data_IF_978010998127
#
_entry.id   IF_978010998127
#
_cell.length_a   1.000
_cell.length_b   1.000
_cell.length_c   1.000
_cell.angle_alpha   90.00
_cell.angle_beta   90.00
_cell.angle_gamma   90.00
#
_symmetry.space_group_name_H-M   'P 1'
#
loop_
_entity.id
_entity.type
_entity.pdbx_description
1 polymer ?
#
# COMPACT_ATOMS: atom_id res chain seq x y z
N UNK A 1 -26.20 -48.84 -19.38
CA UNK A 1 -25.88 -47.39 -19.03
C UNK A 1 -25.49 -47.23 -17.90
N UNK A 2 -24.02 -46.53 -18.26
CA UNK A 2 -22.93 -46.41 -17.03
C UNK A 2 -23.26 -44.90 -16.98
N UNK A 3 -23.53 -44.73 -15.38
CA UNK A 3 -23.47 -43.38 -14.92
C UNK A 3 -21.78 -42.48 -14.70
N UNK A 4 -21.78 -41.46 -15.77
CA UNK A 4 -20.65 -41.12 -15.67
C UNK A 4 -20.55 -40.38 -13.97
N UNK A 5 -18.77 -40.20 -13.53
CA UNK A 5 -18.50 -39.94 -12.07
C UNK A 5 -18.61 -38.30 -11.94
N UNK A 6 -19.84 -37.77 -10.87
CA UNK A 6 -19.87 -36.30 -10.88
C UNK A 6 -18.81 -35.59 -10.29
N UNK A 7 -18.56 -35.12 -10.90
CA UNK A 7 -17.26 -33.68 -10.77
C UNK A 7 -16.64 -33.08 -9.42
N UNK A 8 -15.62 -33.53 -8.65
CA UNK A 8 -15.67 -32.81 -7.68
C UNK A 8 -16.34 -31.47 -6.87
N UNK A 9 -17.30 -31.21 -6.60
CA UNK A 9 -18.23 -30.04 -5.81
C UNK A 9 -16.86 -29.16 -5.39
N UNK A 10 -16.66 -28.20 -6.00
CA UNK A 10 -15.56 -27.25 -5.72
C UNK A 10 -16.03 -26.68 -4.22
N UNK A 11 -15.84 -26.65 -3.15
CA UNK A 11 -16.25 -26.35 -2.00
C UNK A 11 -15.24 -24.85 -1.79
N UNK A 12 -16.70 -23.83 -1.88
CA UNK A 12 -16.77 -22.13 -1.75
C UNK A 12 -15.88 -22.29 -0.18
N UNK A 13 -14.13 -22.03 -0.64
CA UNK A 13 -13.72 -21.38 0.79
C UNK A 13 -14.50 -20.31 1.56
N UNK A 14 -15.46 -20.26 2.57
CA UNK A 14 -15.51 -19.16 3.14
C UNK A 14 -14.41 -17.56 2.93
N UNK A 15 -15.27 -16.58 2.21
CA UNK A 15 -14.20 -15.30 2.70
C UNK A 15 -13.70 -15.20 4.54
N UNK A 16 -12.89 -15.71 4.56
CA UNK A 16 -12.36 -14.80 6.03
C UNK A 16 -11.96 -13.71 5.66
N UNK A 17 -12.75 -13.14 7.16
CA UNK A 17 -13.24 -11.70 7.24
C UNK A 17 -12.00 -11.00 7.97
N UNK A 18 -11.76 -10.12 7.65
CA UNK A 18 -10.33 -9.62 8.46
C UNK A 18 -10.15 -9.63 9.75
N UNK A 19 -9.37 -10.13 10.45
CA UNK A 19 -9.18 -10.12 11.76
C UNK A 19 -7.52 -9.56 12.29
N UNK A 20 -7.15 -8.96 14.15
CA UNK A 20 -6.25 -8.71 13.98
C UNK A 20 -5.49 -9.92 14.87
N UNK A 21 -4.13 -9.47 14.82
CA UNK A 21 -3.18 -10.52 15.22
C UNK A 21 -2.58 -10.31 16.43
N UNK A 22 -3.28 -10.15 17.75
CA UNK A 22 -2.60 -8.87 18.69
C UNK A 22 -1.37 -9.88 19.32
N UNK A 23 -0.92 -11.18 19.19
CA UNK A 23 0.39 -11.54 19.60
C UNK A 23 1.43 -11.56 18.72
N UNK A 24 1.51 -11.14 17.69
CA UNK A 24 2.57 -10.67 16.93
C UNK A 24 3.88 -10.17 17.52
N UNK A 25 4.92 -10.43 17.07
CA UNK A 25 5.92 -9.23 17.66
C UNK A 25 6.09 -8.53 17.12
N UNK A 26 5.98 -8.03 15.93
CA UNK A 26 5.91 -6.91 14.92
C UNK A 26 4.85 -6.01 15.51
N UNK A 27 5.09 -4.82 15.86
CA UNK A 27 3.52 -4.48 15.60
C UNK A 27 2.68 -4.28 14.59
N UNK A 28 3.12 -4.26 13.39
CA UNK A 28 2.28 -3.72 12.10
C UNK A 28 1.69 -4.79 11.76
N UNK A 29 2.38 -6.41 12.14
CA UNK A 29 2.29 -7.12 11.66
C UNK A 29 0.42 -7.80 12.19
N UNK A 30 0.47 -6.72 13.70
CA UNK A 30 -0.82 -7.21 14.05
C UNK A 30 -1.99 -6.60 13.77
N UNK A 31 -1.97 -5.80 12.62
CA UNK A 31 -2.91 -5.04 11.79
C UNK A 31 -3.60 -6.50 10.93
N UNK A 32 -4.94 -6.12 10.39
CA UNK A 32 -5.45 -7.58 9.79
C UNK A 32 -5.24 -7.48 8.59
N UNK A 33 -5.33 -6.45 7.79
CA UNK A 33 -4.60 -6.33 6.58
C UNK A 33 -3.16 -6.67 6.09
N UNK A 34 -2.44 -7.06 7.06
CA UNK A 34 -1.32 -7.39 6.74
C UNK A 34 -0.74 -8.42 7.06
N UNK A 35 -0.42 -9.58 5.87
CA UNK A 35 -0.24 -11.11 6.03
C UNK A 35 -0.27 -11.87 4.90
N UNK A 36 -0.91 -12.88 4.91
CA UNK A 36 -0.54 -14.11 3.49
C UNK A 36 -1.66 -14.56 3.06
N UNK A 37 -3.14 -14.25 4.34
CA UNK A 37 -4.32 -15.11 3.64
C UNK A 37 -5.03 -14.82 2.77
N UNK A 38 -4.59 -14.15 1.45
CA UNK A 38 -5.69 -13.15 0.66
C UNK A 38 -4.59 -12.96 -0.34
N UNK A 39 -3.51 -13.62 0.04
CA UNK A 39 -2.71 -13.45 -1.57
C UNK A 39 -2.36 -15.04 -2.14
N UNK A 40 -2.69 -15.08 -3.48
CA UNK A 40 -2.65 -16.37 -4.05
C UNK A 40 -1.70 -17.29 -3.97
N UNK A 41 -0.19 -17.14 -3.69
CA UNK A 41 0.94 -17.89 -3.69
C UNK A 41 1.35 -17.87 -1.61
N UNK A 42 0.12 -17.18 -0.67
CA UNK A 42 0.69 -17.28 0.48
C UNK A 42 2.02 -16.15 0.74
N UNK A 43 1.96 -15.31 0.03
CA UNK A 43 2.91 -13.94 -0.23
C UNK A 43 2.79 -13.39 0.95
N UNK A 44 4.13 -12.46 1.48
CA UNK A 44 3.49 -11.40 2.67
C UNK A 44 3.29 -10.27 1.97
N UNK A 45 2.10 -9.35 2.62
CA UNK A 45 1.30 -8.38 1.84
C UNK A 45 0.91 -7.56 2.68
N UNK A 46 1.16 -6.39 2.65
CA UNK A 46 0.93 -5.00 3.39
C UNK A 46 -0.57 -4.77 2.70
N UNK A 47 -0.89 -5.18 1.75
CA UNK A 47 -2.53 -5.28 1.27
C UNK A 47 -2.92 -6.73 1.47
N UNK A 48 -3.28 -7.42 2.48
CA UNK A 48 -3.87 -8.67 2.70
C UNK A 48 -5.28 -8.55 3.10
N UNK A 49 -6.18 -7.90 1.86
CA UNK A 49 -7.56 -7.43 1.67
C UNK A 49 -8.23 -8.33 0.73
N UNK A 50 -9.57 -9.13 1.35
CA UNK A 50 -10.16 -9.55 0.00
C UNK A 50 -10.76 -8.55 -1.13
N UNK A 51 -10.62 -9.06 -2.13
CA UNK A 51 -11.23 -7.77 -3.09
C UNK A 51 -12.99 -9.00 -3.29
N UNK A 52 -13.44 -8.28 -2.37
CA UNK A 52 -15.20 -8.89 -2.61
C UNK A 52 -15.76 -7.56 -2.43
N UNK A 53 -17.31 -7.52 -3.14
CA UNK A 53 -17.95 -7.00 -3.31
C UNK A 53 -18.04 -5.84 -4.23
N UNK A 54 -18.95 -5.01 -3.89
CA UNK A 54 -18.31 -4.21 -5.26
C UNK A 54 -17.58 -2.50 -4.79
N UNK A 55 -17.48 -1.82 -5.51
CA UNK A 55 -16.78 -0.40 -5.68
C UNK A 55 -17.44 0.94 -4.35
N UNK A 56 -18.50 0.58 -3.71
CA UNK A 56 -18.90 0.67 -2.86
C UNK A 56 -18.39 0.21 -1.62
N UNK A 57 -19.08 -0.86 -1.65
CA UNK A 57 -18.39 -1.31 -0.05
C UNK A 57 -16.73 -1.73 -0.49
N UNK A 58 -16.08 -1.84 -1.31
CA UNK A 58 -14.41 -1.32 -1.54
C UNK A 58 -13.82 -0.53 -0.62
N UNK A 59 -15.28 0.71 -1.21
CA UNK A 59 -14.49 2.18 -0.83
C UNK A 59 -14.60 2.10 1.19
N UNK A 60 -15.87 1.79 1.39
CA UNK A 60 -16.09 1.85 2.83
C UNK A 60 -15.10 0.87 3.53
N UNK A 61 -14.57 0.11 3.00
CA UNK A 61 -13.26 -0.97 3.30
C UNK A 61 -12.11 -0.12 4.15
N UNK A 62 -11.67 0.36 2.43
CA UNK A 62 -10.50 1.50 2.59
C UNK A 62 -10.42 2.29 3.57
N UNK A 63 -11.48 3.16 3.75
CA UNK A 63 -11.58 4.12 4.38
C UNK A 63 -11.48 3.59 5.88
N UNK A 64 -12.20 2.33 6.11
CA UNK A 64 -11.83 2.09 7.49
C UNK A 64 -10.00 1.21 8.16
N UNK A 65 -9.65 0.74 6.89
CA UNK A 65 -8.56 0.55 7.12
C UNK A 65 -7.52 1.65 7.06
N UNK A 66 -7.75 2.69 6.66
CA UNK A 66 -7.10 3.98 6.55
C UNK A 66 -6.95 4.38 8.28
N UNK A 67 -8.57 4.48 8.58
CA UNK A 67 -8.36 4.92 10.11
C UNK A 67 -7.47 3.71 10.83
N UNK A 68 -7.86 2.65 11.14
CA UNK A 68 -6.66 1.53 11.35
C UNK A 68 -5.09 1.56 11.71
N UNK A 69 -4.57 1.70 10.27
CA UNK A 69 -3.50 2.09 9.89
C UNK A 69 -3.06 3.84 10.60
N UNK A 70 -3.51 4.72 10.60
CA UNK A 70 -3.52 6.24 11.26
C UNK A 70 -3.80 5.72 12.99
N UNK A 71 -4.81 5.18 13.68
CA UNK A 71 -4.69 4.56 14.73
C UNK A 71 -3.50 3.88 14.98
N UNK A 72 -2.85 2.67 14.60
CA UNK A 72 -1.72 2.35 15.03
C UNK A 72 -0.18 3.31 14.51
N UNK A 73 0.03 4.22 13.63
CA UNK A 73 0.74 5.28 13.80
C UNK A 73 0.95 5.91 15.03
N UNK A 74 -0.48 6.64 15.35
CA UNK A 74 -0.51 7.24 17.08
C UNK A 74 -0.29 6.36 17.83
N UNK A 75 -0.42 5.17 17.90
CA UNK A 75 0.01 4.11 19.02
C UNK A 75 1.09 3.75 18.95
N UNK A 76 1.98 3.59 18.08
CA UNK A 76 3.05 2.60 18.13
C UNK A 76 4.04 3.79 17.25
N UNK A 77 4.13 5.10 17.75
CA UNK A 77 5.16 6.34 17.14
C UNK A 77 6.82 5.52 16.79
N UNK A 78 7.23 4.67 17.65
CA UNK A 78 8.75 4.21 17.49
C UNK A 78 8.76 3.36 16.39
N UNK A 79 7.36 2.37 15.60
CA UNK A 79 7.74 1.33 14.41
C UNK A 79 6.97 2.15 13.20
N UNK A 80 7.26 3.53 13.26
CA UNK A 80 6.92 4.57 11.86
C UNK A 80 8.27 4.02 11.26
N UNK A 81 8.33 2.78 10.43
CA UNK A 81 9.37 2.50 9.14
C UNK A 81 7.87 3.34 8.14
N UNK A 82 8.72 4.58 7.44
CA UNK A 82 8.28 5.54 6.45
C UNK A 82 7.64 4.79 5.13
N UNK A 83 8.16 3.04 5.21
CA UNK A 83 7.64 3.15 4.08
C UNK A 83 6.07 2.36 3.77
N UNK A 84 5.55 2.19 4.85
CA UNK A 84 4.40 1.02 5.26
C UNK A 84 3.25 1.57 4.14
N UNK A 85 3.20 2.71 3.71
CA UNK A 85 2.00 3.25 2.36
C UNK A 85 2.95 3.08 1.15
N UNK A 86 4.25 2.75 0.63
CA UNK A 86 5.05 2.50 -0.25
C UNK A 86 4.64 1.02 -0.03
N UNK A 87 4.93 -0.09 0.53
CA UNK A 87 4.50 -1.39 0.74
C UNK A 87 3.22 -1.67 0.13
N UNK A 88 2.17 -0.69 0.74
CA UNK A 88 0.66 -1.05 0.43
C UNK A 88 0.28 -0.60 -1.36
N UNK A 89 1.28 0.34 -1.59
CA UNK A 89 1.24 0.60 -3.46
C UNK A 89 1.52 -0.55 -3.75
N UNK A 90 2.66 -1.22 -3.65
CA UNK A 90 3.46 -2.13 -4.33
C UNK A 90 2.17 -2.89 -4.07
N UNK A 91 1.76 -3.64 -3.31
CA UNK A 91 0.79 -4.69 -2.76
C UNK A 91 -0.45 -4.82 -3.46
N UNK A 92 -0.67 -3.00 -4.04
CA UNK A 92 -2.21 -3.19 -5.17
C UNK A 92 -1.70 -3.11 -6.68
N UNK A 93 -0.29 -2.82 -7.22
CA UNK A 93 0.16 -3.13 -8.04
C UNK A 93 0.34 -4.24 -8.51
N UNK A 94 0.85 -5.31 -7.70
CA UNK A 94 1.26 -6.73 -7.99
C UNK A 94 -0.28 -7.50 -8.07
N UNK A 95 -1.08 -6.84 -6.70
CA UNK A 95 -2.79 -7.79 -7.20
C UNK A 95 -3.27 -7.22 -8.34
N UNK A 96 -3.25 -6.04 -9.15
CA UNK A 96 -3.45 -5.55 -10.15
C UNK A 96 -2.89 -5.97 -11.66
N UNK A 97 -1.49 -6.99 -11.63
CA UNK A 97 -0.61 -7.22 -12.46
C UNK A 97 -0.13 -8.91 -12.65
N UNK A 98 -0.53 -9.24 -11.22
CA UNK A 98 -0.94 -10.69 -11.32
C UNK A 98 -1.49 -11.52 -12.32
N UNK A 99 -2.98 -10.70 -12.29
CA UNK A 99 -3.63 -11.38 -13.38
C UNK A 99 -4.76 -12.04 -12.43
N UNK A 100 -4.69 -12.37 -11.19
CA UNK A 100 -5.67 -13.11 -10.49
C UNK A 100 -6.71 -12.17 -10.00
N UNK A 101 -6.87 -10.84 -10.65
CA UNK A 101 -8.14 -10.04 -10.34
C UNK A 101 -8.16 -8.91 -11.95
N UNK A 102 -9.19 -9.87 -12.81
CA UNK A 102 -9.65 -9.28 -14.18
C UNK A 102 -9.80 -8.39 -14.39
N UNK A 103 -9.55 -7.36 -14.99
CA UNK A 103 -9.75 -5.51 -15.41
C UNK A 103 -11.27 -5.86 -15.42
N UNK A 104 -12.56 -5.08 -14.96
CA UNK A 104 -13.25 -4.79 -15.02
C UNK A 104 -14.44 -5.89 -14.64
N UNK A 105 -14.09 -6.91 -13.79
CA UNK A 105 -14.24 -7.57 -12.35
C UNK A 105 -14.67 -7.32 -11.42
N UNK A 106 -16.02 -7.43 -11.04
CA UNK A 106 -16.74 -7.37 -9.32
C UNK A 106 -15.17 -7.15 -8.45
N UNK A 107 -14.32 -7.98 -8.33
CA UNK A 107 -13.30 -7.96 -8.04
C UNK A 107 -12.54 -6.74 -7.91
N UNK A 108 -12.17 -6.62 -8.91
CA UNK A 108 -11.33 -5.49 -9.79
C UNK A 108 -12.03 -3.95 -9.18
N UNK A 109 -12.96 -4.04 -9.50
CA UNK A 109 -14.00 -3.02 -8.63
C UNK A 109 -13.76 -2.66 -7.39
N UNK A 110 -14.13 -3.78 -6.78
CA UNK A 110 -13.61 -3.67 -5.15
C UNK A 110 -12.51 -3.39 -4.79
N UNK A 111 -11.77 -3.96 -5.41
CA UNK A 111 -10.22 -3.30 -5.16
C UNK A 111 -9.80 -1.58 -5.41
N UNK A 112 -10.43 -1.45 -6.66
CA UNK A 112 -10.24 0.06 -6.73
C UNK A 112 -11.18 1.39 -5.73
N UNK A 113 -12.34 0.50 -5.67
CA UNK A 113 -13.05 1.39 -4.10
C UNK A 113 -12.04 1.24 -2.73
N UNK A 114 -11.38 0.28 -2.40
CA UNK A 114 -10.46 -0.26 -1.22
C UNK A 114 -9.22 0.94 -1.33
N UNK A 115 -8.64 1.12 -2.69
CA UNK A 115 -7.62 1.67 -2.90
C UNK A 115 -8.11 3.26 -2.40
N UNK A 116 -9.31 4.00 -3.28
CA UNK A 116 -9.65 5.11 -3.35
C UNK A 116 -10.13 5.49 -2.27
N UNK A 117 -10.80 4.74 -1.53
CA UNK A 117 -11.47 4.78 0.00
C UNK A 117 -10.02 5.08 1.65
N UNK A 118 -9.18 4.25 1.66
CA UNK A 118 -7.98 4.68 1.84
C UNK A 118 -7.64 5.79 1.72
N UNK A 119 -6.85 5.96 0.12
CA UNK A 119 -6.44 7.23 -0.37
C UNK A 119 -7.20 8.66 0.69
N UNK A 120 -8.66 8.51 0.33
CA UNK A 120 -9.58 9.51 0.63
C UNK A 120 -9.39 9.66 2.23
N UNK A 121 -9.49 8.86 3.26
CA UNK A 121 -9.42 9.24 3.82
C UNK A 121 -7.85 9.78 4.79
N UNK A 122 -6.70 9.07 4.18
CA UNK A 122 -5.98 9.88 4.18
C UNK A 122 -5.17 11.29 3.87
N UNK A 123 -6.20 11.45 2.84
CA UNK A 123 -5.70 12.57 2.13
C UNK A 123 -6.39 13.47 3.14
N UNK A 124 -7.64 13.39 4.16
CA UNK A 124 -8.43 13.84 4.99
C UNK A 124 -7.04 14.35 5.65
N UNK A 125 -6.22 13.32 6.61
CA UNK A 125 -5.68 13.87 7.60
C UNK A 125 -4.43 14.32 6.95
N UNK A 126 -3.95 14.36 5.76
CA UNK A 126 -2.55 14.86 5.22
C UNK A 126 -3.32 16.29 5.06
N UNK A 127 -4.27 16.48 4.38
CA UNK A 127 -4.49 17.97 4.43
C UNK A 127 -5.23 18.60 6.00
N UNK A 128 -5.49 18.13 7.25
CA UNK A 128 -5.40 18.73 8.45
C UNK A 128 -3.94 18.71 8.69
N UNK A 129 -2.62 17.74 8.82
CA UNK A 129 -1.34 17.66 9.31
C UNK A 129 -0.75 19.07 8.34
N UNK A 130 -1.03 19.61 6.87
CA UNK A 130 -0.23 20.05 6.24
C UNK A 130 -0.48 21.52 6.42
N UNK A 131 -1.83 21.88 6.49
CA UNK A 131 -2.10 23.41 7.53
C UNK A 131 -1.56 23.10 8.83
N UNK A 132 -1.34 22.27 9.93
CA UNK A 132 -0.95 22.43 11.33
C UNK A 132 0.38 22.77 10.94
N UNK A 133 1.12 22.58 10.31
CA UNK A 133 2.86 22.46 10.22
C UNK A 133 3.25 23.53 9.43
N UNK A 134 2.18 24.14 8.90
CA UNK A 134 2.47 25.07 7.49
C UNK A 134 3.88 25.68 7.01
N UNK A 135 4.03 26.17 8.82
CA UNK A 135 5.76 26.89 8.57
C UNK A 135 6.84 25.64 7.67
N UNK A 136 6.36 25.18 7.94
CA UNK A 136 7.56 23.84 7.01
C UNK A 136 6.92 24.11 5.62
N UNK A 137 6.42 24.60 5.35
CA UNK A 137 5.96 24.22 3.41
C UNK A 137 6.19 25.79 3.11
N UNK A 138 5.62 27.07 3.72
CA UNK A 138 5.74 28.03 3.31
C UNK A 138 7.70 28.63 2.78
N UNK A 139 8.46 27.96 3.54
CA UNK A 139 9.76 28.20 2.73
C UNK A 139 10.20 27.16 1.93
N UNK A 140 8.96 26.46 1.17
CA UNK A 140 9.50 25.56 0.04
C UNK A 140 8.89 26.65 -1.23
N UNK A 141 9.24 27.17 -2.57
CA UNK A 141 8.72 27.82 -3.62
C UNK A 141 7.88 26.34 -4.46
N UNK A 142 7.07 26.59 -5.44
CA UNK A 142 6.33 26.05 -6.02
C UNK A 142 7.23 25.73 -7.18
N UNK A 143 8.12 26.91 -7.72
CA UNK A 143 9.42 26.15 -8.37
C UNK A 143 10.06 25.77 -8.46
N UNK A 144 10.75 25.53 -6.93
CA UNK A 144 11.62 24.40 -6.38
C UNK A 144 10.99 22.89 -6.13
N UNK A 145 9.72 23.14 -5.94
CA UNK A 145 8.98 21.69 -5.71
C UNK A 145 9.17 21.08 -7.31
N UNK A 146 8.51 21.70 -8.07
CA UNK A 146 8.79 21.82 -9.82
C UNK A 146 10.23 21.28 -10.07
N UNK A 147 10.71 22.07 -10.11
CA UNK A 147 12.29 21.60 -10.16
C UNK A 147 12.65 19.99 -9.65
N UNK A 148 11.86 19.84 -8.19
CA UNK A 148 12.52 18.55 -7.51
C UNK A 148 11.80 17.71 -8.21
N UNK A 149 10.54 17.57 -8.96
CA UNK A 149 9.64 16.83 -9.58
C UNK A 149 10.20 16.36 -10.52
N UNK A 150 10.88 17.38 -11.48
CA UNK A 150 11.44 16.98 -12.71
C UNK A 150 12.50 16.49 -13.04
N UNK A 151 13.35 16.93 -12.13
CA UNK A 151 14.73 16.31 -11.72
C UNK A 151 14.54 14.37 -11.17
N UNK A 152 13.62 14.33 -11.00
CA UNK A 152 13.14 12.96 -10.57
C UNK A 152 12.96 11.94 -11.82
N UNK A 153 12.41 12.86 -13.07
CA UNK A 153 11.73 11.89 -13.97
C UNK A 153 12.55 11.74 -14.89
N UNK A 154 14.20 12.15 -14.95
CA UNK A 154 15.14 11.64 -15.47
C UNK A 154 16.16 11.13 -14.86
N UNK A 155 15.65 11.03 -14.03
CA UNK A 155 16.78 10.30 -12.90
C UNK A 155 16.41 8.56 -12.82
N UNK A 156 17.89 8.16 -13.37
CA UNK A 156 17.70 6.70 -13.25
C UNK A 156 18.76 5.85 -12.47
N UNK A 157 19.11 4.97 -12.84
CA UNK A 157 20.17 3.76 -11.98
C UNK A 157 21.44 4.29 -12.24
N UNK A 158 21.53 4.51 -14.03
CA UNK A 158 22.73 5.17 -13.95
C UNK A 158 23.59 6.67 -13.79
N UNK A 159 22.49 7.21 -13.91
CA UNK A 159 22.56 9.00 -13.34
C UNK A 159 22.72 8.55 -11.53
N UNK A 160 21.97 7.53 -10.73
CA UNK A 160 22.60 7.14 -9.75
C UNK A 160 24.03 6.95 -9.20
N UNK A 161 24.31 5.99 -9.64
CA UNK A 161 25.22 5.43 -10.14
C UNK A 161 26.55 5.89 -10.10
N UNK A 162 26.36 7.51 -10.71
CA UNK A 162 27.71 8.21 -11.75
C UNK A 162 27.41 9.26 -10.23
N UNK A 163 25.91 9.41 -9.66
CA UNK A 163 26.19 10.32 -8.55
C UNK A 163 27.11 10.17 -7.56
N UNK A 164 27.43 8.28 -7.05
CA UNK A 164 27.43 8.26 -5.94
C UNK A 164 29.26 8.10 -6.50
N UNK A 165 29.90 7.47 -7.65
CA UNK A 165 30.69 7.65 -8.08
C UNK A 165 31.01 9.41 -7.55
N UNK A 166 30.60 10.10 -8.44
CA UNK A 166 31.44 11.59 -8.02
C UNK A 166 31.25 11.91 -6.63
N UNK A 167 30.44 11.97 -5.84
CA UNK A 167 30.09 11.96 -4.33
C UNK A 167 31.56 10.92 -3.46
N UNK A 168 31.59 10.09 -4.20
CA UNK A 168 33.15 9.53 -3.39
C UNK A 168 33.84 10.41 -3.29
N UNK A 169 34.23 10.66 -4.71
CA UNK A 169 35.26 10.96 -5.44
C UNK A 169 35.93 12.84 -4.79
N UNK A 170 34.57 13.37 -4.46
CA UNK A 170 34.34 14.95 -3.57
C UNK A 170 34.93 14.47 -2.46
N UNK A 171 34.31 13.49 -1.63
CA UNK A 171 34.48 13.23 -0.31
C UNK A 171 36.46 12.83 0.13
N UNK A 172 36.75 11.86 -0.75
CA UNK A 172 38.21 11.69 -1.26
C UNK A 172 38.99 12.80 -1.26
N UNK A 173 38.91 13.78 -1.90
CA UNK A 173 39.51 15.43 -2.42
C UNK A 173 39.39 16.30 -1.12
N UNK A 174 38.74 15.87 -0.27
CA UNK A 174 38.43 17.01 1.06
C UNK A 174 38.77 16.15 2.53
N UNK A 175 39.44 14.96 2.09
CA UNK A 175 40.40 14.23 3.14
C UNK A 175 41.69 14.80 2.96
#
# INVERSE_FOLDING_TARGET
MSQAPGAPRRTRKQPHLLAFRPKLKIAAHRLPFVGKEHTEDNSFSFWNVPAKGDYMGGRTTGEAIAGMYLKHIREDANDCCGLYLGWMVLAWMERLSSGDIKHGSPEYESLRGQMVGCMSELSRWLGAAARALGSSLDDTTNESLLANANRGIGFDTEAFFEYCTRKEQLEESRG
#
